data_IF_864057991840
#
_entry.id   IF_864057991840
#
_cell.length_a   1.000
_cell.length_b   1.000
_cell.length_c   1.000
_cell.angle_alpha   90.00
_cell.angle_beta   90.00
_cell.angle_gamma   90.00
#
_symmetry.space_group_name_H-M   'P 1'
#
loop_
_entity.id
_entity.type
_entity.pdbx_description
1 polymer ?
#
# COMPACT_ATOMS: atom_id res chain seq x y z
N UNK A 1 -11.03 -4.50 -26.33
CA UNK A 1 -10.13 -5.12 -25.35
C UNK A 1 -8.84 -4.95 -24.81
N UNK A 2 -8.15 -4.12 -25.72
CA UNK A 2 -7.17 -3.76 -26.25
C UNK A 2 -6.78 -2.65 -24.72
N UNK A 3 -7.87 -1.95 -25.10
CA UNK A 3 -7.63 -1.19 -23.54
C UNK A 3 -7.62 -1.25 -22.26
N UNK A 4 -8.44 -2.04 -22.19
CA UNK A 4 -8.15 -2.68 -20.79
C UNK A 4 -7.22 -3.78 -20.25
N UNK A 5 -6.50 -4.47 -21.54
CA UNK A 5 -5.28 -5.26 -21.11
C UNK A 5 -4.18 -3.96 -20.93
N UNK A 6 -4.25 -2.87 -21.81
CA UNK A 6 -3.07 -1.85 -22.16
C UNK A 6 -2.51 -1.22 -20.61
N UNK A 7 -4.20 -1.09 -20.12
CA UNK A 7 -4.60 -0.56 -18.67
C UNK A 7 -3.58 -1.14 -17.64
N UNK A 8 -4.45 -2.52 -17.37
CA UNK A 8 -3.87 -3.82 -16.67
C UNK A 8 -2.27 -4.02 -16.83
N UNK A 9 -1.76 -3.71 -18.49
CA UNK A 9 -0.43 -3.90 -18.54
C UNK A 9 0.53 -2.60 -18.09
N UNK A 10 0.18 -1.74 -17.88
CA UNK A 10 0.41 -0.54 -17.36
C UNK A 10 0.34 -0.44 -15.70
N UNK A 11 -0.74 -0.91 -15.19
CA UNK A 11 -0.98 -0.59 -13.79
C UNK A 11 0.21 -1.85 -13.39
N UNK A 12 -0.10 -3.22 -13.70
CA UNK A 12 0.74 -4.04 -13.18
C UNK A 12 2.19 -3.65 -13.15
N UNK A 13 2.77 -3.47 -14.53
CA UNK A 13 3.91 -2.97 -14.54
C UNK A 13 4.92 -1.39 -13.39
N UNK A 14 4.15 -0.63 -14.10
CA UNK A 14 3.91 0.32 -12.05
C UNK A 14 4.15 -0.44 -10.78
N UNK A 15 3.01 -1.17 -10.56
CA UNK A 15 2.80 -1.76 -8.92
C UNK A 15 4.39 -2.74 -9.19
N UNK A 16 4.91 -3.34 -10.49
CA UNK A 16 5.77 -4.11 -10.17
C UNK A 16 7.12 -3.43 -10.06
N UNK A 17 7.28 -2.03 -10.46
CA UNK A 17 8.53 -1.19 -10.65
C UNK A 17 8.55 -0.66 -9.20
N UNK A 18 7.24 -0.41 -8.62
CA UNK A 18 7.58 0.26 -7.24
C UNK A 18 7.68 -0.60 -5.80
N UNK A 19 6.94 -2.01 -6.35
CA UNK A 19 7.01 -3.13 -5.42
C UNK A 19 8.56 -3.73 -5.40
N UNK A 20 9.25 -3.73 -6.59
CA UNK A 20 10.62 -4.16 -6.79
C UNK A 20 11.81 -3.22 -5.61
N UNK A 21 11.88 -2.16 -5.73
CA UNK A 21 12.90 -1.11 -4.95
C UNK A 21 12.39 -1.37 -3.26
N UNK A 22 11.22 -1.29 -3.27
CA UNK A 22 10.36 -1.21 -1.74
C UNK A 22 11.29 -2.63 -1.51
N UNK A 23 10.42 -3.67 -1.68
CA UNK A 23 11.29 -5.40 -1.23
C UNK A 23 12.43 -5.52 -1.07
N UNK A 24 13.08 -4.59 -2.29
CA UNK A 24 14.89 -4.98 -1.69
C UNK A 24 15.27 -3.34 -0.64
N UNK A 25 14.47 -2.87 -0.32
CA UNK A 25 14.58 -1.78 0.78
C UNK A 25 14.25 -2.19 2.24
N UNK A 26 12.93 -2.90 2.43
CA UNK A 26 12.32 -4.15 3.43
C UNK A 26 13.51 -4.74 3.68
N UNK A 27 14.16 -5.60 2.71
CA UNK A 27 15.19 -6.90 2.78
C UNK A 27 16.28 -6.40 3.63
N UNK A 28 16.78 -5.18 2.78
CA UNK A 28 18.10 -4.88 3.46
C UNK A 28 17.86 -3.86 5.22
N UNK A 29 17.10 -3.43 5.81
CA UNK A 29 16.57 -2.94 6.86
C UNK A 29 16.23 -3.73 7.99
N UNK A 30 15.96 -4.98 7.88
CA UNK A 30 15.26 -6.17 8.14
C UNK A 30 13.94 -5.97 9.04
N UNK A 31 13.51 -4.78 8.20
CA UNK A 31 11.88 -4.92 8.47
C UNK A 31 10.86 -5.30 7.69
N UNK A 32 11.41 -6.59 7.54
CA UNK A 32 10.52 -8.29 6.93
C UNK A 32 9.31 -7.83 7.05
N UNK A 33 8.68 -7.50 8.94
CA UNK A 33 7.36 -7.14 9.27
C UNK A 33 6.70 -5.68 8.82
N UNK A 34 6.99 -4.82 8.13
CA UNK A 34 6.88 -3.74 7.85
C UNK A 34 5.58 -3.68 6.84
N UNK A 35 5.75 -5.15 6.13
CA UNK A 35 4.42 -5.50 4.98
C UNK A 35 3.33 -5.82 5.61
N UNK A 36 3.86 -6.73 6.65
CA UNK A 36 2.56 -7.54 7.19
C UNK A 36 1.73 -6.78 8.32
N UNK A 37 2.55 -4.98 8.94
CA UNK A 37 1.87 -4.36 9.80
C UNK A 37 1.40 -3.04 8.78
N UNK A 38 2.09 -3.24 7.75
CA UNK A 38 1.11 -1.82 6.75
C UNK A 38 -0.32 -2.88 5.97
N UNK A 39 0.11 -4.13 5.65
CA UNK A 39 -1.34 -4.64 5.32
C UNK A 39 -2.96 -5.07 6.42
N UNK A 40 -2.34 -5.12 7.89
CA UNK A 40 -3.27 -5.15 8.41
C UNK A 40 -3.87 -3.74 8.98
N UNK A 41 -3.07 -2.60 9.02
CA UNK A 41 -3.26 -1.58 8.60
C UNK A 41 -4.14 -1.30 7.47
N UNK A 42 -3.68 -1.54 6.66
CA UNK A 42 -4.74 -1.19 5.05
C UNK A 42 -5.98 -1.94 5.40
N UNK A 43 -6.31 -3.22 6.15
CA UNK A 43 -7.67 -4.00 6.27
C UNK A 43 -8.50 -2.41 7.33
N UNK A 44 -8.24 -2.24 7.99
CA UNK A 44 -8.40 -1.31 9.07
C UNK A 44 -8.86 0.46 8.26
N UNK A 45 -7.65 0.76 7.59
CA UNK A 45 -8.13 1.71 6.65
C UNK A 45 -9.58 1.47 6.05
N UNK A 46 -9.70 0.42 5.20
CA UNK A 46 -10.59 0.09 4.61
C UNK A 46 -12.38 -0.18 5.11
N UNK A 47 -11.93 -0.37 6.18
CA UNK A 47 -13.46 -0.59 7.02
C UNK A 47 -13.65 0.91 7.59
N UNK A 48 -12.62 1.50 7.84
CA UNK A 48 -12.58 3.24 8.00
C UNK A 48 -13.10 4.24 6.91
N UNK A 49 -12.84 4.32 5.73
CA UNK A 49 -13.48 4.44 4.51
C UNK A 49 -14.96 4.03 4.54
N UNK A 50 -15.32 2.73 4.90
CA UNK A 50 -16.62 2.14 4.27
C UNK A 50 -17.32 2.65 5.48
N UNK A 51 -17.03 3.34 7.01
CA UNK A 51 -17.86 3.22 7.79
C UNK A 51 -18.37 4.87 7.80
N UNK A 52 -17.44 5.35 7.12
CA UNK A 52 -17.47 6.90 6.62
C UNK A 52 -18.39 7.30 5.90
N UNK A 53 -18.12 6.16 4.54
CA UNK A 53 -18.87 6.71 3.77
C UNK A 53 -17.97 7.29 2.56
N UNK A 54 -16.44 7.36 2.79
CA UNK A 54 -15.39 7.83 2.08
C UNK A 54 -14.58 7.18 0.96
N UNK A 55 -14.01 7.61 0.33
CA UNK A 55 -13.49 6.60 -0.38
C UNK A 55 -12.25 5.75 0.13
N UNK A 56 -12.59 4.73 -0.93
CA UNK A 56 -11.79 3.49 -0.21
C UNK A 56 -9.80 3.53 -0.33
N UNK A 57 -9.87 4.51 -1.38
CA UNK A 57 -8.48 4.85 -1.33
C UNK A 57 -7.80 5.85 -0.48
N UNK A 58 -8.35 6.54 -0.20
CA UNK A 58 -8.24 8.05 1.01
C UNK A 58 -8.30 7.21 2.20
N UNK A 59 -9.12 6.10 2.72
CA UNK A 59 -8.85 5.57 3.98
C UNK A 59 -7.62 4.70 3.70
N UNK A 60 -7.41 4.05 3.25
CA UNK A 60 -5.99 3.22 2.77
C UNK A 60 -5.46 4.13 2.97
N UNK A 61 -5.33 5.34 2.13
CA UNK A 61 -3.62 6.05 1.92
C UNK A 61 -3.36 6.28 3.48
N UNK A 62 -4.58 7.16 4.01
CA UNK A 62 -4.16 8.33 5.50
C UNK A 62 -3.41 6.57 6.09
N UNK A 63 -4.40 5.70 6.36
CA UNK A 63 -4.08 4.90 7.59
C UNK A 63 -2.50 3.91 7.25
N UNK A 64 -2.07 3.82 6.00
CA UNK A 64 -0.84 3.70 5.71
C UNK A 64 0.55 4.40 5.97
N UNK A 65 0.03 5.57 5.46
CA UNK A 65 1.14 6.71 5.96
C UNK A 65 1.16 7.36 7.65
N UNK A 66 -0.49 6.66 8.16
CA UNK A 66 -0.12 6.82 9.82
C UNK A 66 0.79 5.79 10.51
N UNK A 67 0.86 4.46 9.51
CA UNK A 67 1.62 3.59 10.01
C UNK A 67 2.87 3.86 9.67
N UNK A 68 3.12 4.15 8.53
CA UNK A 68 4.74 4.76 7.99
C UNK A 68 5.28 5.63 8.92
N UNK A 69 4.48 6.79 9.17
CA UNK A 69 4.94 7.50 10.37
C UNK A 69 5.35 7.18 11.56
N UNK A 70 4.26 6.43 12.21
CA UNK A 70 4.47 5.60 13.40
C UNK A 70 5.86 4.97 13.11
N UNK A 71 6.00 3.91 12.39
CA UNK A 71 7.28 3.22 12.69
C UNK A 71 8.57 4.28 12.06
N UNK A 72 8.44 5.54 11.42
CA UNK A 72 9.71 5.91 11.21
C UNK A 72 10.34 6.82 12.38
N UNK A 73 9.26 7.22 13.13
CA UNK A 73 9.14 7.93 14.42
C UNK A 73 10.27 7.03 15.91
N UNK A 74 9.60 5.81 15.21
CA UNK A 74 9.85 4.93 17.01
C UNK A 74 11.45 4.67 16.18
#
# INVERSE_FOLDING_TARGET
MDDFLMRALLGGLGVALAAGPLGAFIVWRRMAYFGDATAHGAILGVALALAFGVSVTLGTLVTALVMALVIAAL
#
